data_IF_992377174938
#
_entry.id   IF_992377174938
#
_cell.length_a   1.000
_cell.length_b   1.000
_cell.length_c   1.000
_cell.angle_alpha   90.00
_cell.angle_beta   90.00
_cell.angle_gamma   90.00
#
_symmetry.space_group_name_H-M   'P 1'
#
loop_
_entity.id
_entity.type
_entity.pdbx_description
1 polymer ?
#
# COMPACT_ATOMS: atom_id res chain seq x y z
N UNK A 1 -18.87 4.40 -16.55
CA UNK A 1 -17.86 4.18 -15.83
C UNK A 1 -16.52 3.05 -15.87
N UNK A 2 -17.08 2.03 -16.74
CA UNK A 2 -16.16 0.85 -16.56
C UNK A 2 -14.96 1.23 -17.47
N UNK A 3 -15.29 2.18 -18.53
CA UNK A 3 -13.85 2.42 -19.36
C UNK A 3 -13.15 3.15 -18.68
N UNK A 4 -13.68 4.35 -17.90
CA UNK A 4 -12.75 5.02 -17.49
C UNK A 4 -11.70 4.48 -16.19
N UNK A 5 -12.37 3.12 -15.75
CA UNK A 5 -10.86 2.00 -14.93
C UNK A 5 -10.49 1.24 -15.35
N UNK A 6 -11.01 1.19 -16.49
CA UNK A 6 -9.82 0.24 -17.53
C UNK A 6 -8.68 1.44 -18.56
N UNK A 7 -9.12 2.60 -18.61
CA UNK A 7 -8.12 3.21 -19.29
C UNK A 7 -7.02 3.92 -18.14
N UNK A 8 -7.43 4.27 -16.71
CA UNK A 8 -6.67 4.52 -15.79
C UNK A 8 -6.05 3.15 -15.39
N UNK A 9 -6.30 1.91 -15.17
CA UNK A 9 -5.80 0.55 -15.17
C UNK A 9 -4.54 0.65 -16.38
N UNK A 10 -5.11 0.83 -17.80
CA UNK A 10 -3.84 0.50 -18.63
C UNK A 10 -2.79 2.12 -18.63
N UNK A 11 -3.40 3.23 -18.10
CA UNK A 11 -2.51 3.70 -18.08
C UNK A 11 -1.10 3.64 -16.76
N UNK A 12 -1.55 2.91 -15.70
CA UNK A 12 -1.37 2.51 -14.77
C UNK A 12 -0.03 1.66 -14.99
N UNK A 13 -0.51 0.15 -15.47
CA UNK A 13 0.17 -0.58 -16.16
C UNK A 13 1.48 0.12 -16.84
N UNK A 14 0.91 1.09 -17.44
CA UNK A 14 2.58 1.68 -18.50
C UNK A 14 3.17 3.00 -17.96
N UNK A 15 3.06 3.02 -16.99
CA UNK A 15 3.44 3.84 -16.12
C UNK A 15 3.44 4.86 -16.18
N UNK A 16 2.71 5.54 -16.63
CA UNK A 16 2.23 7.02 -17.43
C UNK A 16 1.03 7.82 -16.40
N UNK A 17 0.92 6.79 -15.33
CA UNK A 17 -0.12 7.77 -14.60
C UNK A 17 0.01 8.50 -13.14
N UNK A 18 1.66 7.91 -13.28
CA UNK A 18 2.01 8.64 -11.92
C UNK A 18 3.54 9.75 -12.34
N UNK A 19 3.90 10.58 -11.91
CA UNK A 19 4.53 11.35 -12.92
C UNK A 19 6.26 11.04 -12.16
N UNK A 20 5.94 10.07 -11.13
CA UNK A 20 7.35 9.39 -10.60
C UNK A 20 7.20 7.75 -10.43
N UNK A 21 7.06 6.86 -11.26
CA UNK A 21 6.38 5.15 -10.98
C UNK A 21 7.41 4.53 -9.86
N UNK A 22 8.30 4.95 -10.38
CA UNK A 22 9.63 4.05 -9.01
C UNK A 22 9.74 4.63 -7.83
N UNK A 23 8.89 5.92 -7.60
CA UNK A 23 8.98 6.68 -6.18
C UNK A 23 7.74 5.94 -5.66
N UNK A 24 6.96 5.59 -6.50
CA UNK A 24 4.95 4.37 -5.58
C UNK A 24 5.52 3.37 -5.76
N UNK A 25 6.63 2.67 -6.58
CA UNK A 25 6.82 0.85 -6.03
C UNK A 25 7.56 0.73 -4.63
N UNK A 26 8.89 2.18 -4.51
CA UNK A 26 9.29 2.01 -3.44
C UNK A 26 8.40 1.92 -2.16
N UNK A 27 7.60 2.92 -2.44
CA UNK A 27 6.66 3.48 -0.96
C UNK A 27 6.08 2.28 -1.08
N UNK A 28 5.15 1.53 -2.20
CA UNK A 28 4.11 0.30 -1.84
C UNK A 28 5.13 -0.49 -1.38
N UNK A 29 6.18 -0.85 -1.72
CA UNK A 29 7.50 -1.91 -1.22
C UNK A 29 7.55 -1.72 0.05
N UNK A 30 7.54 -0.74 0.91
CA UNK A 30 8.31 0.25 2.30
C UNK A 30 7.03 -0.52 2.92
N UNK A 31 5.56 -0.39 2.19
CA UNK A 31 4.67 -0.27 3.18
C UNK A 31 3.80 -1.45 3.22
N UNK A 32 4.36 -2.73 2.80
CA UNK A 32 4.39 -3.67 2.47
C UNK A 32 5.39 -4.48 3.29
N UNK A 33 6.37 -3.91 3.02
CA UNK A 33 7.27 -5.15 4.23
C UNK A 33 7.07 -4.42 5.90
N UNK A 34 6.66 -3.07 5.63
CA UNK A 34 6.81 -2.83 7.18
C UNK A 34 5.37 -3.32 7.98
N UNK A 35 4.22 -3.45 6.97
CA UNK A 35 2.96 -4.02 7.48
C UNK A 35 3.12 -5.77 7.46
N UNK A 36 3.74 -6.61 6.72
CA UNK A 36 4.27 -7.83 6.95
C UNK A 36 5.34 -7.71 7.85
N UNK A 37 6.02 -7.32 8.57
CA UNK A 37 6.78 -7.26 9.56
C UNK A 37 6.31 -6.99 11.02
N UNK A 38 5.37 -6.42 11.25
CA UNK A 38 3.95 -6.15 11.73
C UNK A 38 3.93 -6.91 12.00
N UNK A 39 2.92 -7.99 11.06
CA UNK A 39 2.64 -8.56 11.43
C UNK A 39 2.83 -10.01 11.97
N UNK A 40 4.13 -10.40 10.90
CA UNK A 40 4.46 -11.71 11.89
C UNK A 40 4.98 -11.16 13.29
N UNK A 41 5.65 -10.21 13.60
CA UNK A 41 6.18 -9.84 14.86
C UNK A 41 5.23 -9.82 15.93
N UNK A 42 4.02 -9.23 15.50
CA UNK A 42 2.63 -9.66 16.20
C UNK A 42 1.93 -10.69 16.27
N UNK A 43 2.15 -11.49 15.54
CA UNK A 43 1.95 -12.64 15.93
C UNK A 43 2.48 -13.96 16.32
N UNK A 44 4.08 -13.60 16.64
CA UNK A 44 4.91 -14.42 17.65
C UNK A 44 4.56 -14.46 18.83
N UNK A 45 3.93 -13.43 19.29
CA UNK A 45 3.13 -13.15 21.01
C UNK A 45 2.43 -13.99 21.28
N UNK A 46 2.10 -14.47 20.06
CA UNK A 46 0.94 -15.54 20.74
C UNK A 46 -0.77 -15.09 20.25
N UNK A 47 -0.93 -13.69 20.36
CA UNK A 47 -1.75 -13.04 20.89
C UNK A 47 -2.87 -13.04 19.52
N UNK A 48 -4.28 -13.30 20.05
CA UNK A 48 -5.23 -13.68 19.12
C UNK A 48 -5.45 -13.22 17.87
N UNK A 49 -5.11 -14.27 16.27
CA UNK A 49 -5.00 -13.22 15.11
C UNK A 49 -6.22 -12.58 14.41
N UNK A 50 -6.64 -12.78 15.23
CA UNK A 50 -8.09 -11.44 14.68
C UNK A 50 -7.31 -9.89 15.31
N UNK A 51 -7.06 -9.93 16.39
CA UNK A 51 -6.54 -8.78 16.87
C UNK A 51 -5.06 -8.26 16.26
N UNK A 52 -3.94 -9.17 15.76
CA UNK A 52 -3.06 -9.27 15.37
C UNK A 52 -3.19 -8.57 13.66
N UNK A 53 -4.39 -9.18 12.95
CA UNK A 53 -4.79 -8.70 11.52
C UNK A 53 -5.48 -7.36 11.70
N UNK A 54 -6.29 -6.98 12.86
CA UNK A 54 -6.86 -5.86 13.05
C UNK A 54 -5.72 -4.66 13.39
N UNK A 55 -4.76 -5.20 14.47
CA UNK A 55 -3.68 -4.31 14.21
C UNK A 55 -2.97 -3.61 13.03
N UNK A 56 -2.52 -4.42 12.57
CA UNK A 56 -1.68 -4.42 11.95
C UNK A 56 -2.17 -3.72 10.34
N UNK A 57 -3.00 -4.50 9.82
CA UNK A 57 -4.00 -3.32 8.72
C UNK A 57 -4.28 -1.86 9.07
N UNK A 58 -4.84 -1.63 10.61
CA UNK A 58 -5.09 -0.06 10.58
C UNK A 58 -4.04 0.50 10.34
N UNK A 59 -2.70 -0.10 11.12
CA UNK A 59 -1.45 0.56 11.20
C UNK A 59 -0.86 1.01 9.97
N UNK A 60 -1.09 -0.29 8.95
CA UNK A 60 -0.58 -0.50 7.33
C UNK A 60 -1.72 0.68 6.75
N UNK A 61 -2.71 0.90 6.91
CA UNK A 61 -3.89 1.51 5.95
C UNK A 61 -3.57 3.04 6.90
N UNK A 62 -3.15 3.11 7.83
CA UNK A 62 -2.74 4.75 8.28
C UNK A 62 -1.54 5.09 7.60
N UNK A 63 -0.66 4.40 7.91
CA UNK A 63 0.41 4.75 6.92
C UNK A 63 0.39 4.94 5.60
N UNK A 64 -0.48 4.10 4.42
CA UNK A 64 -0.64 4.01 3.21
C UNK A 64 -1.14 5.44 2.79
N UNK A 65 -1.63 6.61 3.36
CA UNK A 65 -2.05 7.80 2.89
C UNK A 65 -0.90 8.55 2.95
N UNK A 66 0.05 8.55 3.56
CA UNK A 66 1.19 9.30 4.31
C UNK A 66 2.33 8.97 3.46
N UNK A 67 2.61 7.80 3.46
CA UNK A 67 3.47 7.27 2.28
C UNK A 67 2.63 7.87 0.81
N UNK A 68 1.25 7.30 0.24
CA UNK A 68 1.21 7.95 -0.75
C UNK A 68 1.01 9.49 -0.69
N UNK A 69 1.49 10.10 0.07
CA UNK A 69 0.87 11.93 -0.35
C UNK A 69 2.09 12.64 -1.51
N UNK A 70 2.95 11.94 -1.36
CA UNK A 70 3.79 12.71 -2.43
C UNK A 70 3.18 12.07 -3.82
N UNK A 71 2.61 11.26 -4.32
CA UNK A 71 2.42 10.79 -5.31
C UNK A 71 1.24 11.84 -6.22
N UNK A 72 1.86 12.35 -7.25
CA UNK A 72 1.27 13.44 -8.05
C UNK A 72 0.99 12.71 -9.47
N UNK A 73 -0.45 12.71 -9.85
CA UNK A 73 -0.79 12.23 -10.63
C UNK A 73 -0.20 13.41 -12.00
N UNK A 74 -0.03 13.00 -13.53
CA UNK A 74 0.47 13.80 -14.31
C UNK A 74 -0.71 14.63 -15.01
#
# INVERSE_FOLDING_TARGET
MLDLAWYSAKLFFKGKLFRNPGYFYRQLTLGVLIGSLLLVGLGEMGLNLAFVITVSSLVTGMMMPFLLKDVKMK
#
